data_IF_804774093296
#
_entry.id   IF_804774093296
#
_cell.length_a   1.000
_cell.length_b   1.000
_cell.length_c   1.000
_cell.angle_alpha   90.00
_cell.angle_beta   90.00
_cell.angle_gamma   90.00
#
_symmetry.space_group_name_H-M   'P 1'
#
loop_
_entity.id
_entity.type
_entity.pdbx_description
1 polymer ?
#
# COMPACT_ATOMS: atom_id res chain seq x y z
N UNK A 1 -0.76 -0.20 4.61
CA UNK A 1 0.09 -1.03 3.85
C UNK A 1 1.60 -0.29 3.93
N UNK A 2 2.57 -1.81 4.12
CA UNK A 2 4.10 -0.96 4.26
C UNK A 2 4.95 -2.09 3.67
N UNK A 3 5.51 -1.67 2.38
CA UNK A 3 6.63 -2.23 2.02
C UNK A 3 7.94 -1.71 2.23
N UNK A 4 8.72 -2.71 2.62
CA UNK A 4 10.18 -2.67 2.34
C UNK A 4 10.80 -3.06 1.26
N UNK A 5 11.79 -2.07 0.96
CA UNK A 5 13.06 -2.22 -0.84
C UNK A 5 14.32 -2.26 0.20
N UNK A 6 15.08 -3.37 0.26
CA UNK A 6 16.74 -2.93 0.39
C UNK A 6 16.84 -3.29 -1.13
N UNK A 7 18.06 -2.34 -1.13
CA UNK A 7 18.91 -2.01 -2.01
C UNK A 7 20.20 -2.22 -1.86
N UNK A 8 21.01 -3.54 -2.56
CA UNK A 8 22.00 -3.68 -1.84
C UNK A 8 23.22 -2.77 -2.61
N UNK A 9 24.43 -1.92 -2.24
CA UNK A 9 25.29 -1.37 -3.02
C UNK A 9 26.43 -2.17 -2.19
N UNK A 10 27.67 -1.87 -3.48
CA UNK A 10 28.93 -2.62 -3.26
C UNK A 10 29.41 -2.30 -1.59
N UNK A 11 30.04 -3.09 -0.98
CA UNK A 11 31.19 -3.14 -0.16
C UNK A 11 29.74 -3.03 1.04
N UNK A 12 28.77 -3.97 1.33
CA UNK A 12 28.14 -4.13 2.30
C UNK A 12 27.37 -2.84 2.49
N UNK A 13 27.10 -2.04 1.70
CA UNK A 13 26.26 -0.70 1.67
C UNK A 13 25.29 -1.18 1.75
N UNK A 14 23.84 -0.39 2.11
CA UNK A 14 22.56 -0.62 1.82
C UNK A 14 21.55 0.81 1.88
N UNK A 15 20.52 0.92 0.95
CA UNK A 15 19.90 1.79 0.30
C UNK A 15 18.62 0.91 0.90
N UNK A 16 17.95 1.39 1.83
CA UNK A 16 16.52 0.72 2.53
C UNK A 16 15.67 2.20 2.30
N UNK A 17 14.11 1.57 1.54
CA UNK A 17 13.19 2.07 0.64
C UNK A 17 12.08 2.03 1.82
N UNK A 18 11.89 2.63 2.18
CA UNK A 18 10.08 2.59 3.05
C UNK A 18 8.83 3.17 2.23
N UNK A 19 7.96 2.21 1.79
CA UNK A 19 6.89 2.97 1.54
C UNK A 19 5.94 2.35 2.36
N UNK A 20 4.95 3.31 2.66
CA UNK A 20 3.86 3.42 3.90
C UNK A 20 2.53 4.21 3.02
N UNK A 21 1.60 3.05 3.09
CA UNK A 21 0.51 3.55 2.27
C UNK A 21 -0.97 4.00 3.69
N UNK A 22 -0.73 5.04 4.15
CA UNK A 22 -2.09 5.94 5.03
C UNK A 22 -3.49 5.43 4.54
N UNK A 23 -4.61 4.80 4.88
CA UNK A 23 -5.94 4.90 4.34
C UNK A 23 -6.49 6.25 5.51
N UNK A 24 -6.89 7.57 4.48
CA UNK A 24 -7.24 8.77 5.12
C UNK A 24 -9.02 8.30 4.82
N UNK A 25 -9.31 7.65 3.54
CA UNK A 25 -10.67 7.05 3.74
C UNK A 25 -10.84 6.51 2.41
N UNK A 26 -11.49 5.91 2.10
CA UNK A 26 -12.07 5.17 1.13
C UNK A 26 -11.57 4.75 -0.24
N UNK A 27 -11.43 6.11 0.17
CA UNK A 27 -10.99 6.24 -1.92
C UNK A 27 -9.68 7.28 -1.94
N UNK A 28 -9.02 7.61 -0.48
CA UNK A 28 -7.76 8.58 -0.66
C UNK A 28 -6.60 7.71 0.29
N UNK A 29 -5.55 7.68 -0.16
CA UNK A 29 -4.55 7.14 0.43
C UNK A 29 -3.19 8.04 0.77
N UNK A 30 -2.44 8.32 2.06
CA UNK A 30 -1.51 9.29 1.62
C UNK A 30 0.06 8.36 1.88
N UNK A 31 0.66 8.34 0.70
CA UNK A 31 1.97 7.67 0.54
C UNK A 31 3.00 8.34 1.18
N UNK A 32 3.47 7.62 1.98
CA UNK A 32 5.10 8.14 2.67
C UNK A 32 5.90 7.11 2.28
N UNK A 33 6.85 7.68 2.12
CA UNK A 33 8.33 7.22 1.49
C UNK A 33 9.71 7.73 2.17
N UNK A 34 9.93 6.60 2.99
CA UNK A 34 11.37 7.33 3.49
C UNK A 34 12.18 6.09 2.95
N UNK A 35 13.72 7.19 3.02
CA UNK A 35 14.87 6.53 2.49
C UNK A 35 15.85 6.43 3.43
N UNK A 36 16.36 5.17 4.15
CA UNK A 36 17.42 5.24 4.65
C UNK A 36 18.44 4.43 3.88
N UNK A 37 19.78 5.08 4.57
CA UNK A 37 21.19 4.27 3.65
C UNK A 37 21.91 4.50 4.88
N UNK A 38 23.11 3.84 4.34
CA UNK A 38 24.64 3.17 5.33
C UNK A 38 25.48 3.76 4.71
N UNK A 39 25.65 4.79 3.39
CA UNK A 39 26.32 5.33 2.64
C UNK A 39 27.03 6.55 3.22
N UNK A 40 28.67 6.58 3.64
CA UNK A 40 29.73 7.52 3.90
C UNK A 40 29.39 8.72 3.08
N UNK A 41 28.59 8.78 2.35
CA UNK A 41 28.71 10.23 1.32
C UNK A 41 27.69 11.06 2.31
N UNK A 42 28.51 12.40 1.75
CA UNK A 42 27.78 13.89 2.73
C UNK A 42 25.95 13.71 2.51
N UNK A 43 25.56 13.73 3.82
CA UNK A 43 24.47 13.63 3.47
C UNK A 43 23.68 14.74 2.67
N UNK A 44 23.88 16.22 2.70
CA UNK A 44 22.92 16.85 2.02
C UNK A 44 23.18 16.52 0.45
N UNK A 45 23.66 15.99 0.00
CA UNK A 45 24.24 15.35 -1.60
C UNK A 45 23.60 13.89 -1.75
N UNK A 46 23.31 12.90 -0.55
CA UNK A 46 22.54 12.28 -0.75
C UNK A 46 21.29 12.19 -0.86
N UNK A 47 20.74 13.01 0.21
CA UNK A 47 19.07 13.67 0.11
C UNK A 47 18.86 14.11 -1.05
N UNK A 48 19.70 14.96 -1.74
CA UNK A 48 19.25 15.37 -3.05
C UNK A 48 18.75 14.69 -4.04
N UNK A 49 19.90 13.99 -4.50
CA UNK A 49 20.00 12.54 -5.19
C UNK A 49 18.48 11.80 -4.70
N UNK A 50 18.47 10.95 -3.32
CA UNK A 50 17.42 10.15 -2.95
C UNK A 50 15.90 11.40 -2.91
N UNK A 51 15.78 12.27 -3.11
CA UNK A 51 14.62 13.21 -3.20
C UNK A 51 14.20 13.28 -4.73
N UNK A 52 15.20 13.37 -5.32
CA UNK A 52 14.77 13.45 -7.34
C UNK A 52 15.06 12.28 -7.46
N UNK A 53 15.57 10.81 -6.81
CA UNK A 53 14.82 9.58 -7.05
C UNK A 53 13.50 9.07 -6.53
N UNK A 54 13.12 9.55 -5.65
CA UNK A 54 11.85 9.07 -5.38
C UNK A 54 10.86 9.99 -6.09
N UNK A 55 11.24 11.16 -6.40
CA UNK A 55 10.15 11.73 -6.92
C UNK A 55 9.98 11.45 -8.55
N UNK A 56 10.90 10.84 -8.99
CA UNK A 56 11.27 10.63 -10.51
C UNK A 56 10.55 9.00 -10.44
N UNK A 57 10.57 8.55 -9.58
CA UNK A 57 10.29 6.68 -9.59
C UNK A 57 8.28 7.02 -9.22
N UNK A 58 8.06 7.70 -8.32
CA UNK A 58 6.83 8.18 -7.94
C UNK A 58 5.66 8.75 -9.29
N UNK A 59 6.60 10.00 -10.39
CA UNK A 59 6.36 10.22 -11.39
C UNK A 59 5.90 9.33 -12.67
N UNK A 60 6.55 8.47 -12.74
CA UNK A 60 6.54 7.77 -13.81
C UNK A 60 5.67 6.55 -13.26
N UNK A 61 5.47 5.98 -11.74
CA UNK A 61 4.38 4.93 -11.07
C UNK A 61 3.09 5.80 -11.16
N UNK A 62 2.97 7.06 -11.19
CA UNK A 62 1.42 7.73 -11.10
C UNK A 62 0.30 7.44 -11.73
N UNK A 63 1.15 7.19 -13.33
CA UNK A 63 -0.24 6.98 -14.35
C UNK A 63 -0.50 5.33 -14.30
N UNK A 64 0.60 4.87 -14.01
CA UNK A 64 0.07 3.26 -13.66
C UNK A 64 -0.84 3.15 -12.23
N UNK A 65 -0.71 3.50 -11.20
CA UNK A 65 -1.21 3.81 -10.24
C UNK A 65 -2.75 4.13 -10.39
N UNK A 66 -3.21 5.88 -11.37
CA UNK A 66 -4.00 5.89 -11.58
C UNK A 66 -5.08 5.10 -12.60
N UNK A 67 -4.30 4.55 -13.36
CA UNK A 67 -5.13 3.08 -14.29
C UNK A 67 -5.58 2.17 -13.11
N UNK A 68 -4.67 2.08 -12.08
CA UNK A 68 -5.62 0.73 -11.15
C UNK A 68 -6.22 1.23 -10.66
N UNK A 69 -6.20 2.48 -10.11
CA UNK A 69 -7.08 3.21 -9.29
C UNK A 69 -9.04 3.20 -10.15
N UNK A 70 -8.70 3.26 -11.18
CA UNK A 70 -9.62 3.57 -12.26
C UNK A 70 -10.33 2.41 -12.62
N UNK A 71 -9.03 1.26 -12.59
CA UNK A 71 -10.03 -0.13 -12.98
C UNK A 71 -10.30 -1.00 -11.70
N UNK A 72 -10.42 -0.56 -10.44
CA UNK A 72 -10.82 -0.98 -8.87
C UNK A 72 -12.08 -0.17 -8.48
N UNK A 73 -12.08 0.92 -9.28
CA UNK A 73 -13.05 2.03 -9.08
C UNK A 73 -14.18 1.12 -9.88
N UNK A 74 -13.68 1.01 -10.95
CA UNK A 74 -14.56 0.36 -12.44
C UNK A 74 -14.84 -1.41 -11.71
N UNK A 75 -14.14 -1.67 -11.15
CA UNK A 75 -14.38 -3.14 -10.50
C UNK A 75 -15.18 -2.80 -9.48
N UNK A 76 -15.32 -2.23 -8.29
CA UNK A 76 -16.47 -1.84 -7.15
C UNK A 76 -17.51 -1.66 -8.00
N UNK A 77 -17.70 -0.77 -8.76
CA UNK A 77 -18.97 -0.24 -9.64
C UNK A 77 -19.64 -1.12 -10.17
N UNK A 78 -18.46 -2.47 -10.96
CA UNK A 78 -19.06 -3.80 -11.73
C UNK A 78 -19.66 -4.90 -10.41
N UNK A 79 -18.59 -4.92 -9.50
CA UNK A 79 -19.02 -6.06 -8.37
C UNK A 79 -20.39 -5.53 -8.09
N UNK A 80 -20.80 -3.55 -7.39
CA UNK A 80 -22.10 -3.91 -7.27
C UNK A 80 -23.31 -4.51 -8.28
N UNK A 81 -22.71 -4.20 -9.55
CA UNK A 81 -24.01 -4.52 -10.43
C UNK A 81 -23.31 -5.89 -11.05
N UNK A 82 -22.59 -6.74 -10.57
CA UNK A 82 -22.37 -7.84 -10.94
C UNK A 82 -22.00 -8.95 -9.96
N UNK A 83 -22.63 -8.53 -8.64
CA UNK A 83 -22.62 -9.89 -7.74
C UNK A 83 -23.33 -10.88 -8.12
N UNK A 84 -23.31 -11.82 -9.21
CA UNK A 84 -23.67 -12.76 -9.93
C UNK A 84 -22.98 -13.27 -10.71
N UNK A 85 -21.82 -12.62 -10.83
CA UNK A 85 -20.53 -13.85 -11.52
C UNK A 85 -20.01 -14.35 -10.72
N UNK A 86 -19.39 -15.72 -11.14
CA UNK A 86 -18.85 -16.88 -9.92
C UNK A 86 -17.68 -17.19 -9.70
N UNK A 87 -16.98 -15.73 -10.70
CA UNK A 87 -15.25 -16.25 -10.79
C UNK A 87 -14.86 -15.42 -9.81
N UNK A 88 -15.19 -14.87 -8.43
CA UNK A 88 -14.59 -14.03 -7.50
C UNK A 88 -14.81 -14.45 -6.13
N UNK A 89 -14.92 -15.64 -5.79
CA UNK A 89 -14.96 -16.04 -4.83
C UNK A 89 -13.96 -16.27 -3.93
N UNK A 90 -12.43 -16.79 -4.52
CA UNK A 90 -11.39 -16.91 -3.85
C UNK A 90 -10.92 -15.72 -3.30
N UNK A 91 -11.33 -14.07 -3.77
CA UNK A 91 -10.65 -12.85 -3.58
C UNK A 91 -11.76 -12.67 -2.05
N UNK A 92 -13.21 -13.36 -2.58
CA UNK A 92 -14.17 -12.80 -1.42
C UNK A 92 -13.79 -13.20 -0.24
N UNK A 93 -13.29 -15.07 0.12
CA UNK A 93 -12.65 -15.76 0.22
C UNK A 93 -11.47 -15.27 1.67
N UNK A 94 -10.56 -14.28 0.92
CA UNK A 94 -9.52 -13.95 1.21
C UNK A 94 -9.71 -13.01 2.18
N UNK A 95 -10.78 -11.75 1.31
CA UNK A 95 -10.93 -10.73 2.13
C UNK A 95 -12.05 -11.11 3.63
N UNK A 96 -12.49 -12.11 3.72
CA UNK A 96 -13.56 -12.78 4.68
C UNK A 96 -12.40 -13.01 5.68
N UNK A 97 -11.42 -13.69 5.11
CA UNK A 97 -10.44 -14.73 6.28
C UNK A 97 -9.80 -13.25 6.76
N UNK A 98 -9.25 -12.41 6.04
CA UNK A 98 -8.20 -11.50 6.48
C UNK A 98 -8.44 -10.48 6.70
N UNK A 99 -10.20 -9.65 6.23
CA UNK A 99 -10.62 -8.31 6.93
C UNK A 99 -11.49 -8.32 7.92
N UNK A 100 -11.54 -9.49 8.62
CA UNK A 100 -13.08 -9.25 9.64
C UNK A 100 -11.82 -9.66 10.96
N UNK A 101 -11.45 -8.23 11.52
CA UNK A 101 -10.72 -8.25 12.92
C UNK A 101 -11.34 -6.57 13.71
N UNK A 102 -12.97 -6.54 13.60
CA UNK A 102 -13.59 -5.67 14.52
C UNK A 102 -14.78 -6.58 14.32
N UNK A 103 -14.97 -7.67 15.85
CA UNK A 103 -15.64 -7.84 16.43
C UNK A 103 -16.20 -7.36 17.44
N UNK A 104 -17.63 -6.61 17.23
CA UNK A 104 -17.60 -6.50 18.59
C UNK A 104 -18.55 -8.04 19.57
N UNK A 105 -17.66 -7.82 20.41
CA UNK A 105 -18.13 -8.99 21.42
C UNK A 105 -19.72 -8.83 21.86
N UNK A 106 -20.74 -9.38 21.10
CA UNK A 106 -22.22 -9.44 21.58
C UNK A 106 -22.10 -10.09 22.96
N UNK A 107 -22.51 -9.15 24.07
CA UNK A 107 -22.42 -9.93 25.47
C UNK A 107 -24.18 -10.00 25.33
N UNK A 108 -24.16 -11.12 25.08
CA UNK A 108 -25.77 -12.15 25.12
C UNK A 108 -25.16 -12.66 26.49
N UNK A 109 -26.22 -12.14 27.09
CA UNK A 109 -27.36 -13.05 28.35
C UNK A 109 -27.02 -13.13 30.04
N UNK A 110 -27.75 -12.45 30.87
CA UNK A 110 -28.25 -12.90 31.88
C UNK A 110 -29.66 -12.17 32.14
N UNK A 111 -30.75 -12.92 31.49
CA UNK A 111 -31.37 -13.38 32.39
C UNK A 111 -31.64 -13.34 34.00
N UNK A 112 -32.73 -12.30 34.42
CA UNK A 112 -33.20 -12.30 35.80
C UNK A 112 -35.04 -11.92 35.26
#
# INVERSE_FOLDING_TARGET
YTVELSIPVYNNKHITVLFNALPLSNNEHKLFIDIYSNLEWPKPILQLLLHFASSLTLLEDLPYLRKLGERNIQRLVNLSRVSNHETMWLMRRFADLYGGKKEPAQLTGVIE
#
